data_IF_015894667755
#
_entry.id   IF_015894667755
#
_cell.length_a   1.000
_cell.length_b   1.000
_cell.length_c   1.000
_cell.angle_alpha   90.00
_cell.angle_beta   90.00
_cell.angle_gamma   90.00
#
_symmetry.space_group_name_H-M   'P 1'
#
loop_
_entity.id
_entity.type
_entity.pdbx_description
1 polymer ?
#
# COMPACT_ATOMS: atom_id res chain seq x y z
N UNK A 1 -59.94 32.68 -27.59
CA UNK A 1 -59.54 32.36 -26.40
C UNK A 1 -58.54 31.06 -26.85
N UNK A 2 -57.60 31.19 -27.29
CA UNK A 2 -56.58 30.26 -27.59
C UNK A 2 -55.60 29.42 -26.47
N UNK A 3 -55.84 28.45 -26.32
CA UNK A 3 -54.77 27.96 -25.18
C UNK A 3 -53.95 27.20 -26.00
N UNK A 4 -52.55 27.75 -25.01
CA UNK A 4 -51.16 27.30 -25.37
C UNK A 4 -51.32 26.50 -24.18
N UNK A 5 -50.60 24.67 -24.78
CA UNK A 5 -50.39 24.29 -23.83
C UNK A 5 -49.10 23.51 -24.07
N UNK A 6 -47.72 24.05 -23.27
CA UNK A 6 -47.11 24.21 -23.04
C UNK A 6 -46.59 22.31 -22.71
N UNK A 7 -45.50 22.06 -23.28
CA UNK A 7 -44.99 20.80 -23.63
C UNK A 7 -43.67 20.67 -22.44
N UNK A 8 -43.50 20.42 -21.42
CA UNK A 8 -42.34 20.83 -20.78
C UNK A 8 -41.30 18.74 -20.82
N UNK A 9 -40.32 19.14 -21.84
CA UNK A 9 -39.99 18.11 -21.95
C UNK A 9 -38.67 17.85 -20.56
N UNK A 10 -39.36 16.75 -20.08
CA UNK A 10 -38.22 16.17 -19.04
C UNK A 10 -36.68 16.10 -19.74
N UNK A 11 -35.89 16.43 -19.50
CA UNK A 11 -34.19 15.60 -19.80
C UNK A 11 -34.42 15.22 -18.59
N UNK A 12 -34.32 13.59 -18.12
CA UNK A 12 -33.85 12.19 -17.61
C UNK A 12 -32.18 12.66 -18.16
N UNK A 13 -31.50 13.15 -17.18
CA UNK A 13 -29.89 13.21 -17.01
C UNK A 13 -29.99 11.78 -16.35
N UNK A 14 -29.37 10.68 -17.41
CA UNK A 14 -28.66 9.80 -16.93
C UNK A 14 -27.23 9.52 -15.88
N UNK A 15 -27.50 10.45 -14.88
CA UNK A 15 -25.82 9.95 -13.81
C UNK A 15 -25.58 8.32 -14.47
N UNK A 16 -24.95 8.36 -15.40
CA UNK A 16 -23.74 7.01 -16.07
C UNK A 16 -22.58 7.27 -14.77
N UNK A 17 -22.66 6.45 -13.76
CA UNK A 17 -21.81 6.23 -12.59
C UNK A 17 -19.97 6.36 -13.82
N UNK A 18 -19.61 7.46 -13.33
CA UNK A 18 -18.19 7.80 -14.16
C UNK A 18 -17.12 7.05 -12.98
N UNK A 19 -16.64 5.73 -13.79
CA UNK A 19 -15.75 5.02 -12.94
C UNK A 19 -14.62 6.07 -12.80
N UNK A 20 -14.00 6.02 -11.49
CA UNK A 20 -12.67 6.88 -11.30
C UNK A 20 -11.58 7.28 -12.33
N UNK A 21 -11.52 8.26 -13.31
CA UNK A 21 -10.32 8.45 -13.35
C UNK A 21 -9.02 8.60 -13.04
N UNK A 22 -7.65 7.59 -12.84
CA UNK A 22 -6.74 8.14 -12.15
C UNK A 22 -5.66 8.21 -13.03
N UNK A 23 -4.54 8.97 -12.83
CA UNK A 23 -3.29 9.09 -13.54
C UNK A 23 -2.69 7.95 -14.07
N UNK A 24 -2.09 8.37 -14.92
CA UNK A 24 -1.31 6.71 -15.08
C UNK A 24 0.30 6.37 -14.09
N UNK A 25 0.93 8.07 -13.38
CA UNK A 25 1.34 7.61 -12.32
C UNK A 25 1.12 6.81 -10.98
N UNK A 26 0.06 7.27 -10.81
CA UNK A 26 -0.99 6.76 -9.37
C UNK A 26 -1.02 5.26 -9.69
N UNK A 27 -0.87 4.54 -10.76
CA UNK A 27 -0.91 3.22 -11.08
C UNK A 27 -0.21 2.64 -11.41
N UNK A 28 1.14 3.39 -12.15
CA UNK A 28 2.53 2.43 -12.42
C UNK A 28 3.59 3.33 -11.35
N UNK A 29 4.50 1.84 -12.11
CA UNK A 29 5.96 2.42 -11.72
C UNK A 29 6.84 2.26 -12.32
N UNK A 30 8.08 2.93 -12.20
CA UNK A 30 8.97 2.95 -13.53
C UNK A 30 9.84 1.84 -13.10
N UNK A 31 10.33 0.65 -13.76
CA UNK A 31 11.35 -0.16 -13.40
C UNK A 31 12.70 0.41 -13.25
N UNK A 32 13.34 0.25 -12.67
CA UNK A 32 14.77 0.90 -12.31
C UNK A 32 14.67 2.22 -11.77
N UNK A 33 13.15 2.45 -11.96
CA UNK A 33 13.54 3.79 -10.35
C UNK A 33 13.24 3.54 -9.30
N UNK A 34 13.68 2.97 -8.42
CA UNK A 34 13.96 2.51 -7.01
C UNK A 34 14.71 3.10 -6.04
N UNK A 35 13.66 3.11 -5.43
CA UNK A 35 14.69 3.63 -3.63
C UNK A 35 15.73 2.48 -3.26
N UNK A 36 16.61 2.76 -2.90
CA UNK A 36 17.69 1.80 -2.18
C UNK A 36 17.89 1.82 -0.59
N UNK A 37 17.80 0.88 -0.20
CA UNK A 37 17.29 0.66 1.75
C UNK A 37 19.34 0.80 1.92
N UNK A 38 19.94 1.77 2.25
CA UNK A 38 21.23 1.70 2.75
C UNK A 38 21.39 1.31 4.48
N UNK A 39 22.24 0.70 4.80
CA UNK A 39 22.32 0.49 6.01
C UNK A 39 23.97 0.79 6.51
N UNK A 40 24.42 0.85 7.63
CA UNK A 40 25.63 1.55 8.30
C UNK A 40 25.53 0.92 9.91
N UNK A 41 26.36 0.41 10.24
CA UNK A 41 27.00 0.19 11.96
C UNK A 41 27.78 1.65 12.22
N UNK A 42 27.21 2.19 13.02
CA UNK A 42 27.95 3.13 13.82
C UNK A 42 27.69 3.05 15.23
N UNK A 43 28.70 4.41 15.83
CA UNK A 43 28.19 4.82 17.56
C UNK A 43 27.79 6.09 17.20
N UNK A 44 27.08 5.98 18.79
CA UNK A 44 26.29 6.93 19.12
C UNK A 44 27.08 7.44 20.51
N UNK A 45 27.59 8.73 20.58
CA UNK A 45 28.03 9.38 21.82
C UNK A 45 28.00 10.31 22.39
N UNK A 46 28.22 10.46 23.69
CA UNK A 46 28.03 11.82 24.35
C UNK A 46 26.28 11.28 25.52
N UNK A 47 26.41 9.98 25.30
CA UNK A 47 25.24 9.71 26.34
C UNK A 47 25.33 9.39 27.99
N UNK A 48 24.49 10.28 28.66
CA UNK A 48 24.83 10.41 30.16
C UNK A 48 24.39 9.24 30.77
N UNK A 49 25.05 8.57 31.00
CA UNK A 49 25.92 6.79 31.62
C UNK A 49 24.29 5.82 31.29
N UNK A 50 23.60 6.05 29.87
CA UNK A 50 22.17 5.85 28.80
C UNK A 50 22.96 4.75 27.57
N UNK A 51 24.31 4.22 27.75
CA UNK A 51 24.94 3.96 26.62
C UNK A 51 25.21 2.29 26.96
N UNK A 52 25.79 1.57 26.20
CA UNK A 52 26.84 0.44 26.17
C UNK A 52 27.48 0.10 27.34
N UNK A 53 27.18 -0.85 28.66
CA UNK A 53 28.04 -1.07 29.39
C UNK A 53 29.43 -2.21 28.24
N UNK A 54 30.48 -1.37 27.99
CA UNK A 54 31.52 -1.47 27.15
C UNK A 54 31.96 -2.82 27.65
N UNK A 55 32.28 -3.35 28.96
CA UNK A 55 32.71 -4.82 29.42
C UNK A 55 31.74 -5.81 28.39
N UNK A 56 30.40 -5.64 28.81
CA UNK A 56 29.84 -6.45 28.31
C UNK A 56 29.17 -6.58 26.40
N UNK A 57 29.74 -5.78 25.70
CA UNK A 57 29.30 -5.14 24.09
C UNK A 57 31.09 -5.22 23.62
N UNK A 58 31.66 -6.27 23.18
CA UNK A 58 32.51 -6.69 22.77
C UNK A 58 32.86 -5.77 21.54
N UNK A 59 31.67 -6.02 20.49
CA UNK A 59 31.68 -5.54 19.02
C UNK A 59 31.95 -3.66 19.23
N UNK A 60 30.92 -3.09 20.86
CA UNK A 60 31.04 -1.54 21.14
C UNK A 60 32.43 -0.85 21.76
N UNK A 61 33.59 -2.16 22.23
CA UNK A 61 34.51 -1.51 22.46
C UNK A 61 35.33 -1.72 21.26
N UNK A 62 35.18 -2.51 20.38
CA UNK A 62 35.97 -2.38 19.00
C UNK A 62 35.56 -1.50 17.91
N UNK A 63 34.58 -0.84 18.31
CA UNK A 63 34.13 0.48 17.02
C UNK A 63 34.52 1.23 17.99
N UNK A 64 34.90 1.58 19.25
CA UNK A 64 35.01 2.53 19.90
C UNK A 64 36.63 3.07 19.93
N UNK A 65 37.62 1.77 20.35
CA UNK A 65 38.69 1.97 19.93
C UNK A 65 39.23 1.88 18.10
N UNK A 66 38.61 1.13 17.71
CA UNK A 66 39.10 1.40 15.99
C UNK A 66 38.51 3.17 15.88
N UNK A 67 37.25 3.60 16.40
CA UNK A 67 36.92 4.93 16.48
C UNK A 67 38.64 5.94 16.73
N UNK A 68 38.58 5.66 18.15
CA UNK A 68 39.77 6.85 18.54
C UNK A 68 40.90 6.47 18.02
N UNK A 69 41.45 5.36 17.12
CA UNK A 69 42.38 4.98 16.84
C UNK A 69 42.92 5.93 15.25
N UNK A 70 41.55 5.81 14.46
CA UNK A 70 41.39 6.54 13.70
C UNK A 70 41.44 8.01 13.62
N UNK A 71 40.96 8.87 14.63
CA UNK A 71 41.31 10.00 15.16
C UNK A 71 42.58 10.32 15.77
N UNK A 72 44.04 9.35 16.05
CA UNK A 72 44.92 9.26 16.25
C UNK A 72 45.17 9.66 17.36
N UNK A 73 44.07 8.77 18.02
CA UNK A 73 44.57 8.21 19.94
C UNK A 73 44.74 6.90 19.86
N UNK A 74 46.35 6.62 20.40
CA UNK A 74 46.67 5.44 20.74
C UNK A 74 45.81 5.55 22.46
N UNK A 75 45.24 3.76 22.21
CA UNK A 75 44.12 3.22 23.33
C UNK A 75 44.70 1.50 23.67
N UNK A 76 45.44 1.30 22.58
CA UNK A 76 45.83 -0.13 22.86
C UNK A 76 46.15 -0.57 24.38
N UNK A 77 44.93 -1.64 24.77
CA UNK A 77 45.36 -2.13 26.24
C UNK A 77 44.47 -1.66 27.26
N UNK A 78 43.93 -0.18 27.16
CA UNK A 78 43.16 0.44 28.11
C UNK A 78 41.74 0.09 27.95
N UNK A 79 41.46 -0.15 29.28
CA UNK A 79 39.93 -0.77 29.49
C UNK A 79 38.87 0.45 30.00
N UNK A 80 38.91 0.70 28.83
CA UNK A 80 36.97 1.65 28.93
C UNK A 80 35.97 1.43 29.98
N UNK A 81 35.65 2.36 30.90
CA UNK A 81 34.29 1.75 31.55
C UNK A 81 33.69 3.07 31.76
N UNK A 82 32.82 3.06 30.54
CA UNK A 82 32.11 4.46 29.90
C UNK A 82 30.62 3.60 29.30
N UNK A 83 30.11 4.09 30.08
CA UNK A 83 28.22 4.03 29.45
C UNK A 83 27.72 5.11 28.85
N UNK A 84 28.77 6.08 28.11
CA UNK A 84 28.42 7.32 27.71
C UNK A 84 28.27 6.79 25.66
N UNK A 85 29.11 6.06 25.58
CA UNK A 85 28.94 5.25 23.86
C UNK A 85 27.77 4.07 23.83
N UNK A 86 27.10 3.75 22.65
CA UNK A 86 26.17 3.09 22.25
C UNK A 86 26.57 2.81 20.45
N UNK A 87 26.58 1.51 20.62
CA UNK A 87 26.87 0.66 19.23
C UNK A 87 25.12 1.03 18.19
N UNK A 88 25.01 0.98 17.26
CA UNK A 88 23.80 1.13 16.64
C UNK A 88 24.08 1.21 15.17
N UNK A 89 23.01 0.66 15.10
CA UNK A 89 22.52 0.03 13.37
C UNK A 89 21.65 1.90 12.77
N UNK A 90 22.36 1.68 11.78
CA UNK A 90 22.10 2.97 10.82
C UNK A 90 21.37 2.84 9.65
N UNK A 91 20.02 2.98 9.46
CA UNK A 91 19.20 2.92 8.71
C UNK A 91 18.62 4.49 7.66
N UNK A 92 19.18 4.09 6.69
CA UNK A 92 18.55 5.17 5.68
C UNK A 92 17.77 4.69 4.26
N UNK A 93 16.91 5.46 3.44
CA UNK A 93 16.53 5.00 2.46
C UNK A 93 16.80 6.40 1.51
N UNK A 94 17.63 5.90 0.25
CA UNK A 94 18.25 6.38 -0.71
C UNK A 94 16.86 7.00 -1.82
N UNK A 95 16.60 7.69 -2.24
CA UNK A 95 15.30 8.36 -3.13
C UNK A 95 15.97 7.68 -4.95
N UNK A 96 15.44 7.37 -5.25
CA UNK A 96 15.54 7.67 -6.83
C UNK A 96 16.01 9.07 -7.08
N UNK A 97 16.85 9.07 -7.78
CA UNK A 97 17.30 10.76 -8.17
C UNK A 97 18.14 11.42 -7.64
N UNK A 98 18.46 10.90 -5.94
CA UNK A 98 18.49 11.82 -5.35
C UNK A 98 20.57 11.72 -5.89
N UNK A 99 20.56 13.54 -5.65
CA UNK A 99 22.35 14.18 -6.24
C UNK A 99 23.26 14.22 -4.83
N UNK A 100 24.57 13.54 -5.70
CA UNK A 100 25.58 13.67 -4.16
C UNK A 100 25.54 14.83 -3.84
N UNK A 101 25.60 15.21 -2.43
CA UNK A 101 25.27 16.45 -1.62
C UNK A 101 23.82 16.49 -1.26
N UNK A 102 23.10 15.78 -1.56
CA UNK A 102 21.62 16.00 -0.69
C UNK A 102 21.61 15.13 0.00
N UNK A 103 20.73 15.68 1.19
CA UNK A 103 20.47 15.03 2.55
C UNK A 103 19.03 14.13 2.49
N UNK A 104 19.59 13.14 3.11
CA UNK A 104 18.43 12.12 3.34
C UNK A 104 18.14 11.46 4.86
N UNK A 105 16.63 11.25 5.52
CA UNK A 105 16.50 10.81 6.77
C UNK A 105 17.71 10.02 7.04
N UNK A 106 17.58 9.75 8.63
CA UNK A 106 18.28 8.62 8.94
C UNK A 106 17.94 7.94 10.07
N UNK A 107 17.70 6.80 10.38
CA UNK A 107 16.63 5.76 11.66
C UNK A 107 18.38 4.95 11.99
N UNK A 108 18.21 5.21 13.44
CA UNK A 108 19.08 4.94 14.70
C UNK A 108 18.23 4.16 15.61
N UNK A 109 19.12 2.30 15.65
CA UNK A 109 18.63 1.48 16.35
C UNK A 109 19.85 1.08 17.17
N UNK A 110 19.82 1.39 18.47
CA UNK A 110 20.89 0.09 19.68
C UNK A 110 20.97 -1.12 19.11
N UNK A 111 22.15 -1.59 19.29
CA UNK A 111 22.37 -2.86 18.91
C UNK A 111 22.60 -3.78 20.53
N UNK A 112 22.86 -2.90 21.18
CA UNK A 112 23.46 -3.33 22.32
C UNK A 112 22.55 -2.78 23.49
N UNK A 113 23.06 -3.17 24.64
CA UNK A 113 22.18 -2.65 26.18
C UNK A 113 22.57 -1.34 26.36
N UNK A 114 22.37 -0.61 25.60
CA UNK A 114 22.09 1.02 25.98
C UNK A 114 20.42 0.93 25.77
N UNK A 115 20.22 1.73 27.45
CA UNK A 115 18.85 2.20 27.72
C UNK A 115 18.15 3.47 27.53
N UNK A 116 19.10 4.21 26.73
CA UNK A 116 18.65 5.32 26.37
C UNK A 116 19.45 5.74 24.56
N UNK A 117 19.33 6.69 24.05
CA UNK A 117 19.87 7.00 22.83
C UNK A 117 19.50 8.71 23.09
N UNK A 118 18.61 9.39 23.92
CA UNK A 118 18.76 10.48 23.94
C UNK A 118 19.42 11.59 24.36
N UNK A 119 19.79 12.28 23.47
CA UNK A 119 20.87 13.34 24.11
C UNK A 119 22.62 12.85 23.29
N UNK A 120 21.95 11.70 22.54
CA UNK A 120 23.38 11.64 22.02
C UNK A 120 23.58 12.15 20.84
N UNK A 121 25.00 11.79 20.11
CA UNK A 121 25.05 12.26 18.92
C UNK A 121 25.77 10.96 17.99
N UNK A 122 25.29 10.68 16.82
CA UNK A 122 25.57 9.94 15.84
C UNK A 122 27.33 10.33 15.53
N UNK A 123 28.02 9.27 15.41
CA UNK A 123 29.64 9.67 14.63
C UNK A 123 29.37 9.42 13.57
N UNK A 124 29.96 9.86 12.45
CA UNK A 124 30.62 9.66 10.69
C UNK A 124 30.49 7.71 10.75
N UNK A 125 29.36 7.80 10.09
CA UNK A 125 28.96 6.41 9.86
C UNK A 125 28.65 6.38 8.57
N UNK A 126 29.57 5.85 7.22
CA UNK A 126 29.29 5.25 5.60
C UNK A 126 27.89 4.26 6.11
N UNK A 127 27.04 4.64 5.11
CA UNK A 127 25.72 3.97 5.09
C UNK A 127 26.07 3.22 3.65
N UNK A 128 26.01 1.86 3.65
CA UNK A 128 26.06 0.85 2.31
C UNK A 128 25.27 0.42 2.03
N UNK A 129 24.84 -0.25 0.29
CA UNK A 129 23.94 -0.42 -0.28
C UNK A 129 23.98 -2.07 0.07
N UNK A 130 23.18 -2.87 -0.93
CA UNK A 130 23.24 -4.18 -1.52
C UNK A 130 24.46 -4.58 -1.64
N UNK A 131 25.15 -3.38 -2.50
CA UNK A 131 26.12 -3.98 -3.35
C UNK A 131 27.38 -3.95 -2.64
N UNK A 132 26.84 -3.50 -1.34
CA UNK A 132 28.65 -2.79 -0.50
C UNK A 132 29.04 -1.92 -0.44
N UNK A 133 28.89 -1.39 -1.27
CA UNK A 133 29.47 0.40 -2.14
C UNK A 133 28.75 1.10 -0.93
N UNK A 134 29.61 2.00 -0.72
CA UNK A 134 28.98 3.34 0.53
C UNK A 134 28.48 4.35 -0.70
N UNK A 135 27.28 4.87 -0.14
CA UNK A 135 26.47 6.27 -0.96
C UNK A 135 25.75 7.13 -0.04
N UNK A 136 26.36 7.15 1.11
CA UNK A 136 26.20 7.88 2.19
C UNK A 136 26.56 8.22 3.04
N UNK A 137 26.56 9.10 3.63
CA UNK A 137 27.63 9.18 5.46
C UNK A 137 26.78 10.03 6.59
N UNK A 138 26.46 9.13 7.16
CA UNK A 138 25.50 9.66 8.37
C UNK A 138 26.04 10.12 9.80
N UNK A 139 25.52 11.74 10.15
CA UNK A 139 26.17 12.17 11.53
C UNK A 139 25.05 13.20 11.79
N UNK A 140 25.14 13.07 13.18
CA UNK A 140 24.10 14.25 13.69
C UNK A 140 23.64 13.87 15.22
N UNK A 141 22.61 14.67 15.37
CA UNK A 141 22.33 14.79 17.12
C UNK A 141 21.53 13.52 17.20
N UNK A 142 20.44 12.70 17.38
CA UNK A 142 20.15 11.58 17.54
C UNK A 142 18.44 12.45 18.48
N UNK A 143 17.82 12.37 17.39
CA UNK A 143 16.08 12.48 18.33
C UNK A 143 15.80 11.19 18.72
N UNK A 144 15.45 10.68 20.26
CA UNK A 144 15.39 8.83 20.49
C UNK A 144 13.86 9.63 20.99
N UNK A 145 13.03 8.51 20.13
CA UNK A 145 11.40 7.93 20.03
C UNK A 145 10.67 7.71 21.37
N UNK A 146 11.50 8.20 22.34
CA UNK A 146 11.17 7.87 23.67
C UNK A 146 11.83 8.33 25.16
N UNK A 147 11.17 8.10 25.86
CA UNK A 147 12.22 8.36 27.17
C UNK A 147 12.21 7.10 28.55
N UNK A 148 13.42 6.82 28.56
CA UNK A 148 13.63 6.07 29.76
C UNK A 148 14.24 6.91 30.95
N UNK A 149 13.25 6.60 32.64
CA UNK A 149 14.03 7.13 33.38
C UNK A 149 14.05 5.35 34.90
N UNK A 150 15.13 5.34 35.23
CA UNK A 150 15.88 4.57 36.07
C UNK A 150 15.73 5.00 37.43
N UNK A 151 15.37 3.80 38.66
CA UNK A 151 15.60 4.82 40.25
C UNK A 151 15.93 3.51 40.45
N UNK A 152 16.44 3.91 41.92
CA UNK A 152 16.77 2.40 42.50
C UNK A 152 15.62 1.35 43.20
N UNK A 153 14.60 1.55 42.79
CA UNK A 153 13.01 0.83 43.02
C UNK A 153 12.16 0.79 41.62
N UNK A 154 12.39 1.81 41.16
CA UNK A 154 11.09 1.62 39.71
C UNK A 154 11.86 2.24 38.53
N UNK A 155 11.81 1.65 37.40
CA UNK A 155 11.79 2.36 35.67
C UNK A 155 10.76 2.23 35.04
N UNK A 156 11.01 3.74 34.42
CA UNK A 156 9.46 3.74 33.71
C UNK A 156 10.14 4.26 32.13
N UNK A 157 9.41 3.42 31.48
CA UNK A 157 9.99 3.44 30.13
C UNK A 157 8.41 3.83 29.65
N UNK A 158 8.75 5.00 28.16
CA UNK A 158 7.72 5.38 27.56
C UNK A 158 8.42 5.58 26.01
N UNK A 159 7.54 4.77 25.02
CA UNK A 159 8.14 4.75 23.72
C UNK A 159 9.12 3.98 23.26
N UNK A 160 10.25 4.29 22.27
CA UNK A 160 11.14 3.46 22.48
C UNK A 160 12.62 3.86 22.68
N UNK A 161 12.97 4.49 23.80
CA UNK A 161 14.07 5.25 24.04
C UNK A 161 15.44 4.57 22.85
N UNK A 162 15.42 3.41 22.81
CA UNK A 162 16.83 2.71 22.36
C UNK A 162 16.51 3.33 20.49
N UNK A 163 15.74 3.29 19.54
CA UNK A 163 15.32 3.91 18.91
C UNK A 163 15.58 5.54 18.38
N UNK A 164 16.10 6.11 17.53
CA UNK A 164 16.04 7.51 16.87
C UNK A 164 15.52 7.59 15.66
N UNK A 165 15.57 9.26 15.50
CA UNK A 165 15.74 9.30 14.39
C UNK A 165 16.75 10.36 14.08
N UNK A 166 17.05 11.19 13.04
CA UNK A 166 18.22 12.49 12.73
C UNK A 166 17.69 12.72 11.66
N UNK A 167 16.64 13.72 11.31
CA UNK A 167 16.00 14.20 9.95
C UNK A 167 17.50 15.26 9.63
N UNK A 168 17.44 14.90 7.59
CA UNK A 168 18.81 15.21 7.03
C UNK A 168 20.03 14.59 7.61
N UNK A 169 20.31 13.56 8.43
CA UNK A 169 20.97 13.34 9.36
C UNK A 169 22.29 11.97 7.96
N UNK A 170 21.63 11.94 6.87
CA UNK A 170 23.03 11.87 6.02
C UNK A 170 23.14 12.46 4.64
N UNK A 171 24.40 12.70 4.02
CA UNK A 171 24.58 13.19 2.81
C UNK A 171 24.96 12.00 2.19
N UNK A 172 24.49 12.21 0.85
CA UNK A 172 24.73 11.32 -0.29
C UNK A 172 25.73 12.04 -1.41
N UNK A 173 26.45 11.06 -0.98
CA UNK A 173 28.30 10.97 -1.78
C UNK A 173 28.23 9.81 -3.37
N UNK A 174 27.53 9.23 -3.65
CA UNK A 174 27.30 8.72 -4.44
C UNK A 174 25.97 8.65 -5.12
N UNK A 175 25.39 9.23 -6.64
CA UNK A 175 24.01 8.75 -6.85
C UNK A 175 23.86 7.39 -7.21
N UNK A 176 22.64 6.81 -7.26
CA UNK A 176 21.86 5.47 -7.54
C UNK A 176 22.00 5.31 -8.86
N UNK A 177 23.08 5.34 -9.98
CA UNK A 177 23.34 5.34 -11.13
C UNK A 177 22.45 5.27 -12.10
N UNK A 178 20.94 5.62 -12.25
CA UNK A 178 20.15 5.52 -13.10
C UNK A 178 19.75 7.22 -14.27
N UNK A 179 20.54 6.64 -15.44
CA UNK A 179 20.95 8.20 -16.02
C UNK A 179 19.73 7.95 -17.08
N UNK A 180 18.42 8.64 -16.87
CA UNK A 180 17.01 8.87 -17.49
C UNK A 180 17.49 9.59 -18.93
N UNK A 181 18.00 10.22 -18.98
CA UNK A 181 18.75 10.86 -20.12
C UNK A 181 19.11 9.92 -21.22
N UNK A 182 19.84 8.69 -21.16
CA UNK A 182 20.08 7.85 -22.13
C UNK A 182 19.23 6.51 -22.48
N UNK A 183 17.77 6.63 -21.35
CA UNK A 183 17.31 5.22 -21.73
C UNK A 183 16.39 5.62 -22.69
N UNK A 184 16.10 5.16 -24.14
CA UNK A 184 15.55 5.33 -25.28
C UNK A 184 13.97 4.58 -25.03
N UNK A 185 14.01 3.78 -24.00
CA UNK A 185 13.03 2.69 -23.49
C UNK A 185 13.24 2.51 -22.39
N UNK A 186 11.73 2.93 -21.40
CA UNK A 186 11.41 2.85 -20.41
C UNK A 186 10.35 1.54 -20.20
N UNK A 187 9.97 0.85 -18.80
CA UNK A 187 9.44 -0.31 -18.80
C UNK A 187 8.66 0.53 -17.65
N UNK A 188 7.01 0.13 -17.89
CA UNK A 188 6.08 0.83 -16.61
C UNK A 188 5.68 -0.66 -15.82
N UNK A 189 5.51 -0.83 -14.76
CA UNK A 189 4.91 -1.77 -13.74
C UNK A 189 3.65 -1.73 -13.52
N UNK A 190 2.56 -2.02 -13.30
CA UNK A 190 1.08 -1.72 -12.70
C UNK A 190 1.59 -2.33 -11.22
N UNK A 191 1.04 -1.80 -10.14
CA UNK A 191 1.14 -1.46 -8.97
C UNK A 191 -0.05 -2.93 -9.13
N UNK A 192 -0.89 -2.87 -9.53
CA UNK A 192 -1.83 -4.20 -9.65
C UNK A 192 -2.18 -4.59 -11.10
N UNK A 193 -1.31 -5.79 -11.19
CA UNK A 193 -1.82 -6.51 -12.52
C UNK A 193 -2.95 -6.49 -13.02
N UNK A 194 -3.72 -6.13 -14.13
CA UNK A 194 -4.37 -6.31 -14.97
C UNK A 194 -4.58 -6.13 -16.35
N UNK A 195 -4.66 -7.21 -17.33
CA UNK A 195 -4.77 -6.63 -18.70
C UNK A 195 -5.43 -6.11 -19.02
N UNK A 196 -6.64 -5.81 -18.61
CA UNK A 196 -7.37 -4.51 -19.12
C UNK A 196 -7.31 -3.27 -18.93
N UNK A 197 -6.87 -3.40 -17.58
CA UNK A 197 -6.19 -1.32 -17.21
C UNK A 197 -4.82 -1.25 -18.00
N UNK A 198 -3.67 -2.90 -18.38
CA UNK A 198 -2.60 -2.21 -19.04
C UNK A 198 -3.00 -2.05 -20.21
N UNK A 199 -4.05 -2.76 -21.40
CA UNK A 199 -4.29 -2.32 -22.45
C UNK A 199 -4.96 -1.00 -22.35
N UNK A 200 -5.90 -0.39 -21.63
CA UNK A 200 -5.96 0.59 -21.61
C UNK A 200 -5.46 2.03 -21.29
N UNK A 201 -3.97 1.93 -20.82
CA UNK A 201 -3.07 2.45 -20.52
C UNK A 201 -2.30 2.17 -22.17
N UNK A 202 -1.83 1.19 -22.57
CA UNK A 202 -1.46 0.85 -24.00
C UNK A 202 -2.04 2.15 -24.61
N UNK A 203 -3.32 2.04 -24.94
CA UNK A 203 -3.96 2.83 -26.23
C UNK A 203 -3.71 4.61 -25.36
N UNK A 204 -4.13 4.71 -24.17
CA UNK A 204 -4.13 5.99 -24.22
C UNK A 204 -2.64 6.76 -24.51
N UNK A 205 -1.51 5.76 -24.08
CA UNK A 205 0.41 6.33 -24.47
C UNK A 205 0.29 6.47 -25.63
N UNK A 206 -0.18 5.39 -26.48
CA UNK A 206 -0.11 5.71 -28.15
C UNK A 206 -0.73 6.82 -28.46
N UNK A 207 -2.20 7.00 -28.05
CA UNK A 207 -3.14 7.93 -28.39
C UNK A 207 -2.13 9.26 -28.47
N UNK A 208 -1.42 9.87 -27.63
CA UNK A 208 -0.30 10.96 -26.69
C UNK A 208 1.02 10.83 -27.68
N UNK A 209 1.62 9.70 -27.69
CA UNK A 209 3.11 9.72 -28.49
C UNK A 209 2.93 9.26 -29.56
N UNK A 210 1.65 8.67 -30.07
CA UNK A 210 1.55 8.16 -31.29
C UNK A 210 1.77 6.52 -31.71
N UNK A 211 1.37 5.84 -32.71
CA UNK A 211 1.20 4.00 -32.63
C UNK A 211 2.35 3.47 -32.75
N UNK A 212 2.25 2.80 -31.44
CA UNK A 212 3.33 1.73 -31.33
C UNK A 212 4.83 1.78 -30.30
N UNK A 213 4.16 2.97 -30.17
CA UNK A 213 5.41 4.17 -28.62
C UNK A 213 4.99 3.50 -27.40
N UNK A 214 3.77 2.16 -27.15
CA UNK A 214 3.49 1.58 -26.25
C UNK A 214 2.89 0.25 -26.00
N UNK A 215 3.75 -1.26 -25.90
CA UNK A 215 3.27 -2.65 -25.86
C UNK A 215 3.11 -2.62 -24.69
N UNK A 216 1.99 -3.50 -24.54
CA UNK A 216 1.70 -4.35 -23.25
C UNK A 216 2.54 -5.65 -23.53
N UNK A 217 3.61 -6.05 -22.63
CA UNK A 217 3.94 -7.42 -22.17
C UNK A 217 3.37 -8.49 -22.16
N UNK A 218 2.58 -7.79 -20.61
CA UNK A 218 1.83 -9.02 -19.75
C UNK A 218 1.19 -8.18 -18.97
N UNK A 219 0.02 -8.70 -18.18
CA UNK A 219 -0.92 -7.57 -17.42
C UNK A 219 -0.13 -6.85 -16.54
N UNK A 220 0.93 -6.66 -15.92
CA UNK A 220 1.79 -5.81 -14.95
C UNK A 220 2.90 -5.00 -16.00
N UNK A 221 3.23 -5.58 -16.92
CA UNK A 221 4.47 -4.61 -17.75
C UNK A 221 3.98 -3.72 -18.95
N UNK A 222 4.28 -2.82 -19.48
CA UNK A 222 4.07 -1.42 -20.22
C UNK A 222 5.67 -1.50 -20.95
N UNK A 223 6.11 -1.41 -22.32
CA UNK A 223 7.28 -1.08 -23.01
C UNK A 223 6.58 0.05 -23.11
N UNK A 224 7.74 0.99 -22.98
CA UNK A 224 7.49 2.68 -23.89
C UNK A 224 8.45 3.07 -24.54
N UNK A 225 8.30 3.14 -25.59
CA UNK A 225 9.69 3.98 -26.54
C UNK A 225 9.31 4.96 -27.33
N UNK A 226 10.05 5.93 -26.47
CA UNK A 226 10.41 7.28 -26.20
C UNK A 226 10.91 7.72 -28.00
N UNK A 227 12.36 6.92 -28.20
CA UNK A 227 12.35 6.67 -29.33
C UNK A 227 11.38 6.94 -30.93
N UNK A 228 10.19 6.42 -30.63
CA UNK A 228 9.18 6.58 -31.89
C UNK A 228 8.22 8.00 -31.59
N UNK A 229 8.59 8.22 -31.11
CA UNK A 229 7.75 10.02 -30.29
C UNK A 229 8.27 11.06 -30.83
N UNK A 230 9.58 10.92 -31.39
CA UNK A 230 10.55 12.26 -31.53
C UNK A 230 11.24 13.21 -30.24
N UNK A 231 10.63 12.62 -29.12
CA UNK A 231 10.50 13.36 -27.91
C UNK A 231 12.03 13.03 -27.02
N UNK A 232 12.57 13.84 -26.26
CA UNK A 232 13.35 13.64 -25.30
C UNK A 232 12.46 12.75 -24.39
N UNK A 233 12.98 11.80 -23.69
CA UNK A 233 12.51 10.22 -22.66
C UNK A 233 11.85 11.66 -21.56
N UNK A 234 12.49 12.39 -21.04
CA UNK A 234 11.92 13.71 -20.03
C UNK A 234 10.60 13.98 -20.18
N UNK A 235 10.16 14.65 -21.71
CA UNK A 235 9.40 15.69 -22.05
C UNK A 235 8.28 14.22 -22.69
N UNK A 236 8.74 12.95 -22.83
CA UNK A 236 7.55 11.94 -23.06
C UNK A 236 7.15 11.37 -21.97
N UNK A 237 7.68 11.23 -20.86
CA UNK A 237 7.21 11.13 -19.48
C UNK A 237 6.57 11.95 -18.72
N UNK A 238 6.54 13.59 -19.12
CA UNK A 238 5.93 14.64 -18.30
C UNK A 238 4.58 14.89 -19.29
N UNK A 239 4.32 14.02 -20.45
CA UNK A 239 3.28 13.97 -21.38
C UNK A 239 2.57 12.86 -21.26
N UNK A 240 3.02 11.81 -20.64
CA UNK A 240 1.92 10.44 -20.37
C UNK A 240 1.67 10.27 -18.70
N UNK A 241 2.93 10.67 -18.13
CA UNK A 241 2.52 10.82 -16.24
C UNK A 241 1.14 11.16 -15.86
N UNK A 242 0.38 11.92 -16.32
CA UNK A 242 -1.15 12.62 -16.29
C UNK A 242 -1.93 12.27 -17.11
N UNK A 243 -1.72 11.28 -18.09
CA UNK A 243 -2.85 10.61 -18.64
C UNK A 243 -3.92 9.51 -18.09
N UNK A 244 -5.27 10.26 -18.19
CA UNK A 244 -6.56 9.74 -17.24
C UNK A 244 -6.65 8.08 -17.91
N UNK A 245 -6.27 7.67 -16.67
CA UNK A 245 -6.94 6.13 -16.97
C UNK A 245 -8.12 5.10 -15.60
N UNK A 246 -8.73 4.72 -16.41
CA UNK A 246 -9.74 3.94 -15.91
C UNK A 246 -9.55 2.24 -15.51
N UNK A 247 -8.65 2.74 -14.44
CA UNK A 247 -8.83 1.08 -14.19
C UNK A 247 -9.50 -0.17 -13.29
N UNK A 248 -9.54 -0.63 -13.64
CA UNK A 248 -10.58 -2.18 -13.61
C UNK A 248 -9.35 -2.65 -12.57
N UNK A 249 -10.30 -2.30 -11.30
CA UNK A 249 -9.71 -2.67 -10.26
C UNK A 249 -10.58 -4.20 -9.48
N UNK A 250 -10.05 -5.59 -8.99
CA UNK A 250 -10.24 -6.99 -9.08
C UNK A 250 -11.38 -6.93 -7.95
N UNK A 251 -12.28 -7.12 -8.06
CA UNK A 251 -13.24 -7.48 -6.68
C UNK A 251 -12.98 -7.80 -5.81
N UNK A 252 -12.64 -6.86 -4.18
CA UNK A 252 -12.31 -6.91 -3.57
C UNK A 252 -12.97 -6.92 -2.07
N UNK A 253 -12.78 -7.59 -1.06
CA UNK A 253 -13.75 -7.31 0.53
C UNK A 253 -12.02 -7.05 1.45
N UNK A 254 -12.20 -6.31 2.22
CA UNK A 254 -11.73 -5.98 3.07
C UNK A 254 -12.04 -6.20 4.87
N UNK A 255 -11.49 -6.97 5.63
CA UNK A 255 -12.31 -7.28 6.49
C UNK A 255 -11.46 -6.72 7.91
N UNK A 256 -11.05 -5.90 8.82
CA UNK A 256 -10.74 -5.53 9.96
C UNK A 256 -11.68 -6.74 11.09
N UNK A 257 -10.83 -7.50 11.61
CA UNK A 257 -11.29 -8.37 12.80
C UNK A 257 -11.31 -7.53 14.09
N UNK A 258 -10.23 -6.33 14.24
CA UNK A 258 -10.07 -6.24 14.94
C UNK A 258 -10.96 -4.82 15.47
N UNK A 259 -11.22 -3.81 14.43
CA UNK A 259 -12.12 -2.70 14.67
C UNK A 259 -13.87 -3.12 13.94
N UNK A 260 -14.16 -4.56 13.24
CA UNK A 260 -15.30 -5.16 12.70
C UNK A 260 -15.50 -4.11 11.73
N UNK A 261 -14.61 -3.45 10.82
CA UNK A 261 -15.05 -2.98 9.74
C UNK A 261 -14.95 -3.89 8.29
N UNK A 262 -15.89 -3.48 7.76
CA UNK A 262 -16.01 -4.37 5.81
C UNK A 262 -16.15 -3.09 4.96
N UNK A 263 -15.15 -3.61 4.28
CA UNK A 263 -15.15 -2.39 3.23
C UNK A 263 -15.29 -3.48 1.84
N UNK A 264 -15.98 -2.83 1.17
CA UNK A 264 -16.39 -3.76 -0.07
C UNK A 264 -16.41 -3.14 -1.59
N UNK A 265 -15.29 -3.31 -2.14
CA UNK A 265 -15.52 -2.94 -3.73
C UNK A 265 -16.80 -2.87 -4.29
N UNK A 266 -16.88 -1.76 -5.49
CA UNK A 266 -18.23 -1.99 -6.29
C UNK A 266 -18.43 -3.38 -7.06
N UNK A 267 -17.83 -3.99 -7.43
CA UNK A 267 -17.92 -4.84 -8.34
C UNK A 267 -17.84 -7.12 -7.41
N UNK A 268 -18.37 -6.55 -6.25
CA UNK A 268 -18.36 -7.95 -5.78
C UNK A 268 -19.30 -8.04 -5.54
N UNK A 269 -19.53 -9.62 -6.15
CA UNK A 269 -20.46 -10.43 -6.59
C UNK A 269 -20.83 -11.75 -5.66
N UNK A 270 -21.56 -12.20 -5.44
CA UNK A 270 -21.74 -13.34 -4.92
C UNK A 270 -22.75 -14.19 -5.93
N UNK A 271 -22.21 -15.87 -6.15
CA UNK A 271 -23.01 -16.69 -6.59
C UNK A 271 -24.01 -17.64 -5.42
N UNK A 272 -24.80 -18.48 -6.19
CA UNK A 272 -25.65 -19.26 -5.45
C UNK A 272 -25.21 -19.74 -4.20
N UNK A 273 -25.48 -19.88 -2.91
CA UNK A 273 -24.71 -20.83 -1.47
C UNK A 273 -26.18 -20.81 -0.81
N UNK A 274 -26.03 -21.59 0.35
CA UNK A 274 -27.05 -21.20 1.45
C UNK A 274 -26.03 -21.77 2.88
N UNK A 275 -26.15 -21.19 3.75
CA UNK A 275 -25.17 -21.15 4.97
C UNK A 275 -26.54 -21.05 6.33
N UNK A 276 -25.97 -21.91 7.28
CA UNK A 276 -26.49 -22.29 8.16
C UNK A 276 -25.33 -21.60 9.63
N UNK A 277 -25.93 -21.07 10.03
CA UNK A 277 -25.31 -20.51 11.53
C UNK A 277 -25.66 -19.93 12.53
N UNK A 278 -25.81 -20.42 13.54
CA UNK A 278 -26.02 -20.45 15.23
C UNK A 278 -27.87 -20.34 15.09
N UNK A 279 -28.53 -20.60 14.01
CA UNK A 279 -30.02 -20.41 14.08
C UNK A 279 -30.23 -19.46 12.87
N UNK A 280 -29.44 -18.89 12.27
CA UNK A 280 -29.90 -18.41 11.04
C UNK A 280 -29.93 -18.79 9.42
N UNK A 281 -31.07 -18.96 8.97
CA UNK A 281 -31.04 -19.91 7.48
C UNK A 281 -30.56 -18.77 6.67
N UNK A 282 -29.92 -18.60 5.99
CA UNK A 282 -29.81 -17.55 4.88
C UNK A 282 -30.33 -17.95 3.30
N UNK A 283 -31.15 -17.39 2.79
CA UNK A 283 -31.45 -18.17 1.23
C UNK A 283 -31.73 -16.84 0.38
N UNK A 284 -31.18 -16.82 -0.69
CA UNK A 284 -30.99 -15.93 -1.40
C UNK A 284 -32.14 -16.59 -3.31
N UNK A 285 -32.47 -15.93 -3.31
CA UNK A 285 -33.97 -16.13 -4.68
C UNK A 285 -33.66 -14.89 -5.68
N UNK A 286 -33.85 -15.29 -6.84
CA UNK A 286 -33.55 -14.85 -8.24
C UNK A 286 -35.12 -14.97 -8.63
N UNK A 287 -35.51 -13.47 -8.74
CA UNK A 287 -37.25 -13.69 -9.54
C UNK A 287 -37.39 -12.56 -10.62
N UNK A 288 -37.07 -13.17 -12.22
CA UNK A 288 -37.22 -12.24 -13.17
C UNK A 288 -38.72 -11.83 -13.23
N UNK A 289 -38.94 -10.69 -13.50
CA UNK A 289 -40.47 -10.66 -13.92
C UNK A 289 -40.31 -10.16 -14.62
N UNK A 290 -41.19 -10.82 -15.92
CA UNK A 290 -41.24 -10.94 -17.03
C UNK A 290 -42.45 -9.97 -17.65
N UNK A 291 -42.50 -8.64 -18.23
CA UNK A 291 -43.02 -7.97 -18.57
C UNK A 291 -43.38 -8.42 -19.99
N UNK A 292 -44.65 -9.20 -20.36
CA UNK A 292 -45.17 -9.03 -21.14
C UNK A 292 -46.24 -8.04 -22.15
N UNK A 293 -45.67 -7.37 -23.28
CA UNK A 293 -46.75 -6.35 -23.79
C UNK A 293 -48.19 -7.02 -24.18
N UNK A 294 -49.01 -6.57 -24.05
CA UNK A 294 -50.63 -7.14 -24.06
C UNK A 294 -50.88 -7.81 -25.36
N UNK A 295 -51.61 -8.97 -25.26
CA UNK A 295 -52.07 -9.23 -26.62
C UNK A 295 -52.29 -8.98 -27.91
N UNK A 296 -52.51 -7.75 -27.72
CA UNK A 296 -53.16 -6.94 -28.56
C UNK A 296 -52.47 -5.26 -29.18
N UNK A 297 -50.99 -5.14 -28.57
CA UNK A 297 -50.73 -3.90 -28.94
C UNK A 297 -49.33 -4.23 -30.52
N UNK A 298 -49.58 -3.64 -30.78
CA UNK A 298 -49.02 -3.44 -32.36
C UNK A 298 -47.49 -3.24 -32.43
N UNK A 299 -47.55 -2.88 -31.15
CA UNK A 299 -46.00 -2.03 -30.14
C UNK A 299 -45.50 -2.69 -29.17
N UNK A 300 -44.75 -3.75 -28.70
CA UNK A 300 -44.07 -3.61 -27.25
C UNK A 300 -42.86 -4.92 -27.39
N UNK A 301 -41.63 -4.21 -26.48
CA UNK A 301 -40.66 -4.85 -26.28
C UNK A 301 -40.95 -6.36 -25.25
N UNK A 302 -40.67 -7.43 -25.00
CA UNK A 302 -40.37 -8.11 -24.46
C UNK A 302 -39.37 -7.52 -23.72
N UNK A 303 -39.34 -6.83 -22.27
CA UNK A 303 -38.85 -6.86 -20.97
C UNK A 303 -37.98 -7.67 -20.22
N UNK A 304 -37.05 -8.06 -20.02
CA UNK A 304 -36.89 -9.02 -18.62
C UNK A 304 -36.24 -8.27 -17.63
N UNK A 305 -36.77 -7.85 -16.49
CA UNK A 305 -36.14 -6.81 -15.65
C UNK A 305 -35.88 -7.78 -14.54
N UNK A 306 -34.64 -8.04 -13.92
CA UNK A 306 -34.00 -8.55 -13.00
C UNK A 306 -34.91 -8.20 -11.77
N UNK A 307 -35.67 -9.00 -10.90
CA UNK A 307 -35.71 -8.52 -9.62
C UNK A 307 -35.15 -9.73 -8.67
N UNK A 308 -34.23 -9.20 -7.55
CA UNK A 308 -33.98 -10.23 -6.37
C UNK A 308 -34.91 -9.52 -5.51
N UNK A 309 -34.95 -11.01 -4.86
CA UNK A 309 -35.63 -10.89 -3.62
C UNK A 309 -34.61 -12.02 -2.80
N UNK A 310 -34.77 -11.61 -1.19
CA UNK A 310 -33.52 -11.63 -0.57
C UNK A 310 -34.20 -12.03 0.78
N UNK A 311 -34.79 -13.25 1.08
CA UNK A 311 -34.98 -13.90 2.26
C UNK A 311 -34.16 -14.05 3.57
N UNK A 312 -34.26 -13.66 4.51
CA UNK A 312 -33.40 -14.34 5.75
C UNK A 312 -34.60 -14.05 7.06
N UNK A 313 -34.47 -15.38 6.85
CA UNK A 313 -35.59 -15.89 8.42
C UNK A 313 -34.98 -16.83 9.69
N UNK A 314 -34.58 -16.35 10.59
CA UNK A 314 -34.84 -17.32 11.90
C UNK A 314 -35.76 -18.19 12.00
N UNK A 315 -35.41 -19.84 11.29
CA UNK A 315 -36.30 -20.70 12.04
C UNK A 315 -35.91 -21.69 12.40
N UNK A 316 -36.28 -22.61 13.35
CA UNK A 316 -36.25 -23.64 14.50
C UNK A 316 -36.34 -24.56 12.90
N UNK A 317 -36.10 -25.31 12.49
CA UNK A 317 -36.16 -26.78 11.76
C UNK A 317 -35.66 -26.64 10.53
N UNK A 318 -34.59 -27.48 10.05
CA UNK A 318 -34.27 -28.51 9.05
C UNK A 318 -34.97 -27.86 7.19
N UNK A 319 -34.60 -27.23 6.79
CA UNK A 319 -34.46 -27.16 5.42
C UNK A 319 -33.94 -26.43 4.50
N UNK A 320 -33.11 -27.10 4.02
CA UNK A 320 -32.01 -26.36 2.92
C UNK A 320 -32.53 -25.95 1.57
N UNK A 321 -32.84 -25.12 1.00
CA UNK A 321 -33.42 -24.54 0.01
C UNK A 321 -32.15 -23.65 -0.68
N UNK A 322 -31.79 -24.49 -2.14
CA UNK A 322 -30.95 -24.13 -3.07
C UNK A 322 -31.74 -23.26 -3.88
N UNK A 323 -30.57 -21.78 -4.02
CA UNK A 323 -31.72 -20.87 -4.74
C UNK A 323 -30.28 -20.43 -5.57
N UNK A 324 -30.89 -19.80 -7.33
CA UNK A 324 -30.30 -19.34 -8.26
C UNK A 324 -30.23 -18.08 -8.01
N UNK A 325 -28.91 -17.34 -8.70
CA UNK A 325 -28.75 -15.55 -8.71
C UNK A 325 -27.35 -15.29 -8.43
N UNK A 326 -26.82 -14.03 -9.09
CA UNK A 326 -25.57 -13.63 -8.83
C UNK A 326 -26.45 -12.10 -8.37
N UNK A 327 -25.98 -12.11 -6.92
CA UNK A 327 -25.73 -11.12 -6.06
C UNK A 327 -25.09 -10.05 -5.91
N UNK A 328 -24.96 -8.75 -5.73
CA UNK A 328 -24.52 -8.01 -5.23
C UNK A 328 -24.18 -7.94 -3.29
N UNK A 329 -22.83 -8.34 -3.17
CA UNK A 329 -22.16 -8.49 -1.92
C UNK A 329 -22.51 -7.28 -0.91
N UNK A 330 -23.31 -6.22 -1.65
CA UNK A 330 -23.61 -5.03 -0.78
C UNK A 330 -25.88 -5.38 -0.32
N UNK A 331 -25.93 -5.77 -0.72
CA UNK A 331 -27.23 -5.97 -0.51
C UNK A 331 -27.49 -7.25 0.26
N UNK A 332 -26.67 -8.26 0.11
CA UNK A 332 -26.61 -9.30 1.06
C UNK A 332 -26.27 -8.82 3.15
N UNK A 333 -25.01 -7.72 2.33
CA UNK A 333 -24.53 -7.12 3.94
C UNK A 333 -25.70 -6.34 4.65
N UNK A 334 -26.38 -5.39 3.45
CA UNK A 334 -27.26 -4.91 3.84
C UNK A 334 -28.57 -5.24 4.89
N UNK A 335 -29.05 -6.66 4.57
CA UNK A 335 -30.23 -7.79 4.65
C UNK A 335 -29.44 -8.05 6.06
N UNK A 336 -28.08 -8.85 6.24
CA UNK A 336 -27.36 -9.30 7.54
C UNK A 336 -27.14 -8.01 8.24
N UNK A 337 -26.98 -6.92 8.70
CA UNK A 337 -27.43 -5.88 9.19
C UNK A 337 -28.50 -5.53 9.91
N UNK A 338 -29.48 -5.54 8.97
CA UNK A 338 -30.84 -5.29 9.49
C UNK A 338 -31.85 -6.51 10.17
N UNK A 339 -30.67 -7.60 10.51
CA UNK A 339 -31.23 -8.95 11.48
C UNK A 339 -30.76 -8.84 12.67
N UNK A 340 -29.35 -8.19 12.60
CA UNK A 340 -28.77 -7.66 13.90
C UNK A 340 -27.44 -8.85 13.96
N UNK A 341 -26.95 -9.23 12.68
CA UNK A 341 -25.88 -10.01 12.63
C UNK A 341 -24.48 -9.30 13.58
N UNK A 342 -23.68 -9.40 13.85
CA UNK A 342 -22.41 -8.89 14.51
C UNK A 342 -21.59 -8.74 13.65
N UNK A 343 -20.36 -7.94 13.54
CA UNK A 343 -19.76 -7.87 13.12
C UNK A 343 -18.54 -9.21 12.98
N UNK A 344 -18.19 -9.52 13.65
CA UNK A 344 -17.91 -10.78 13.72
C UNK A 344 -18.59 -12.37 13.12
N UNK A 345 -19.84 -12.42 13.40
CA UNK A 345 -20.42 -13.34 12.82
C UNK A 345 -20.83 -12.95 11.17
N UNK A 346 -20.58 -11.75 10.86
CA UNK A 346 -20.61 -11.62 9.33
C UNK A 346 -19.16 -11.79 8.88
N UNK A 347 -18.28 -12.07 9.34
CA UNK A 347 -16.97 -12.19 8.98
C UNK A 347 -16.74 -13.42 8.73
N UNK A 348 -17.08 -14.50 9.57
CA UNK A 348 -17.40 -15.45 9.82
C UNK A 348 -18.39 -16.65 8.38
N UNK A 349 -19.64 -15.69 8.17
CA UNK A 349 -20.22 -16.00 7.15
C UNK A 349 -19.46 -15.67 5.90
N UNK A 350 -18.74 -14.91 5.71
CA UNK A 350 -18.16 -14.37 4.65
C UNK A 350 -17.28 -14.85 4.35
N UNK A 351 -16.17 -15.22 5.20
CA UNK A 351 -15.47 -16.50 5.47
C UNK A 351 -15.83 -18.01 4.34
N UNK A 352 -17.14 -18.59 4.92
CA UNK A 352 -17.77 -19.65 4.69
C UNK A 352 -18.34 -19.40 3.72
N UNK A 353 -18.60 -18.45 2.10
CA UNK A 353 -19.19 -17.87 1.26
C UNK A 353 -17.72 -18.10 0.78
N UNK A 354 -16.66 -17.68 0.94
CA UNK A 354 -15.21 -17.57 0.36
C UNK A 354 -14.69 -19.14 -0.02
N UNK A 355 -15.06 -19.77 0.98
CA UNK A 355 -14.35 -21.27 1.11
C UNK A 355 -15.09 -22.02 0.44
N UNK A 356 -16.86 -21.85 -0.15
CA UNK A 356 -17.47 -22.47 -0.74
C UNK A 356 -17.37 -22.17 -2.41
N UNK A 357 -16.85 -20.86 -2.29
CA UNK A 357 -16.83 -20.50 -3.78
C UNK A 357 -17.67 -19.35 -4.11
N UNK A 358 -18.49 -19.62 -3.86
CA UNK A 358 -19.27 -18.48 -3.99
C UNK A 358 -19.29 -17.00 -4.04
N UNK A 359 -17.94 -16.63 -3.36
CA UNK A 359 -17.54 -14.99 -3.23
C UNK A 359 -16.46 -14.99 -4.70
N UNK A 360 -17.02 -14.51 -5.52
CA UNK A 360 -16.49 -13.42 -6.38
C UNK A 360 -15.42 -12.69 -6.16
N UNK A 361 -14.71 -12.56 -5.09
CA UNK A 361 -13.74 -11.50 -5.06
C UNK A 361 -12.97 -12.37 -4.20
N UNK A 362 -11.34 -11.74 -3.85
CA UNK A 362 -10.46 -11.71 -3.18
C UNK A 362 -11.25 -10.99 -1.62
N UNK A 363 -10.61 -12.22 -0.42
CA UNK A 363 -11.01 -11.54 0.94
C UNK A 363 -9.69 -11.53 1.62
N UNK A 364 -9.47 -10.21 2.39
CA UNK A 364 -8.44 -9.59 3.13
C UNK A 364 -9.11 -10.15 4.32
N UNK A 365 -8.23 -10.25 5.65
CA UNK A 365 -8.45 -10.37 6.73
C UNK A 365 -6.89 -9.59 7.59
N UNK A 366 -7.67 -8.24 8.18
CA UNK A 366 -6.45 -7.76 8.85
C UNK A 366 -6.53 -7.75 10.48
#
# INVERSE_FOLDING_TARGET
MRRLVGLAAAAATAFGAAAAEVRLKDITELEGVRANDLVGYGLVVGLKGTGDGIRNSPYTQEAFTGLLERLGVNVQGENFNSRNVAAVIVTSTLPPFARAGSKVDVNVAAIGNASSLLGGTLVMTPLRAGDGDVYAVAQGPVLASGVAAEGPGASVTFGAPTAGSIPEGARVEREAGFEFSSVGRLRFSLKSPDMTTAIKAEDAINASLGPGSAVVRDPGTIDVDFARAGLSPVRALARIENLPIEPQARARVVVDQKSGTVVIGADVRVSRFAVTQGGLSITVRENPFVSQANPFSRSGETIVVPSTDVRIGEQRTEQIGIVDGNIALRDLIEGLNALGVGPRELIDILTAIKASGALHADLIVM
#
